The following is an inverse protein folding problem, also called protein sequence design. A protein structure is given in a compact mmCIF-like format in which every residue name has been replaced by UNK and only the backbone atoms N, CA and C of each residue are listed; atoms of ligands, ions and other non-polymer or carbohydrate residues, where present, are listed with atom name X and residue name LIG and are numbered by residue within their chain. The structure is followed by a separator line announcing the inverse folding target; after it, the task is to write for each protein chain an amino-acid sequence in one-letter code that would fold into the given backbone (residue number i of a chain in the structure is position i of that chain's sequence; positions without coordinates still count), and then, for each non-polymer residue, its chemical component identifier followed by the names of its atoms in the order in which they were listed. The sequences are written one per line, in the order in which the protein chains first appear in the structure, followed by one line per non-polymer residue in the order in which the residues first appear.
data_IF_554785727218
#
_entry.id   IF_554785727218
#
_cell.length_a   1.000
_cell.length_b   1.000
_cell.length_c   1.000
_cell.angle_alpha   90.00
_cell.angle_beta   90.00
_cell.angle_gamma   90.00
#
_symmetry.space_group_name_H-M   'P 1'
#
loop_
_entity.id
_entity.type
_entity.pdbx_description
1 polymer ?
#
# COMPACT_ATOMS: atom_id res chain seq x y z
N UNK A 1 -20.65 -15.44 -3.11
CA UNK A 1 -19.80 -16.27 -3.73
C UNK A 1 -19.10 -16.09 -2.59
N UNK A 2 -18.30 -17.58 -2.56
CA UNK A 2 -17.54 -17.72 -1.26
C UNK A 2 -15.86 -17.24 -1.69
N UNK A 3 -15.23 -16.64 -1.46
CA UNK A 3 -13.60 -16.43 -1.55
C UNK A 3 -13.14 -17.79 -2.11
N UNK A 4 -12.68 -17.80 -3.32
CA UNK A 4 -11.54 -18.78 -3.94
C UNK A 4 -10.67 -18.90 -3.55
N UNK A 5 -10.32 -19.58 -3.07
CA UNK A 5 -9.15 -20.09 -2.30
C UNK A 5 -7.77 -19.78 -3.51
N UNK A 6 -6.69 -18.85 -3.22
CA UNK A 6 -5.90 -18.37 -4.52
C UNK A 6 -5.13 -19.44 -4.92
N UNK A 7 -5.68 -19.93 -6.65
CA UNK A 7 -4.94 -21.35 -7.10
C UNK A 7 -3.42 -21.57 -6.63
N UNK A 8 -3.20 -22.51 -6.77
CA UNK A 8 -2.22 -23.18 -7.10
C UNK A 8 -0.71 -22.15 -7.67
N UNK A 9 -0.91 -21.75 -8.38
CA UNK A 9 0.00 -21.16 -8.78
C UNK A 9 -0.01 -19.57 -8.85
N UNK A 10 -1.14 -18.68 -8.19
CA UNK A 10 -1.14 -17.66 -7.67
C UNK A 10 0.02 -17.86 -6.17
N UNK A 11 -0.71 -19.08 -5.30
CA UNK A 11 0.40 -19.14 -3.98
C UNK A 11 1.91 -19.59 -4.96
N UNK A 12 1.95 -20.11 -5.69
CA UNK A 12 3.73 -20.16 -5.63
C UNK A 12 4.30 -18.46 -6.46
N UNK A 13 3.41 -18.07 -7.34
CA UNK A 13 3.94 -16.82 -7.54
C UNK A 13 4.31 -15.74 -6.40
N UNK A 14 3.24 -15.64 -5.26
CA UNK A 14 3.19 -15.06 -4.23
C UNK A 14 4.30 -15.73 -2.92
N UNK A 15 4.68 -16.68 -3.22
CA UNK A 15 5.87 -17.27 -2.37
C UNK A 15 7.76 -17.13 -3.32
N UNK A 16 7.32 -17.40 -4.29
CA UNK A 16 8.90 -16.88 -5.22
C UNK A 16 9.32 -15.49 -5.23
N UNK A 17 7.76 -14.43 -5.22
CA UNK A 17 8.33 -12.81 -4.89
C UNK A 17 8.55 -12.71 -3.49
N UNK A 18 7.93 -13.35 -2.63
CA UNK A 18 8.67 -13.39 -1.39
C UNK A 18 9.76 -14.02 -0.92
N UNK A 19 9.97 -14.62 -1.66
CA UNK A 19 11.41 -15.04 -1.57
C UNK A 19 12.96 -14.14 -2.39
N UNK A 20 12.64 -13.66 -2.93
CA UNK A 20 13.20 -12.60 -3.32
C UNK A 20 13.60 -11.44 -2.65
N UNK A 21 12.64 -11.07 -2.49
CA UNK A 21 12.50 -9.57 -1.14
C UNK A 21 13.05 -10.15 -0.37
N UNK A 22 12.96 -11.36 0.19
CA UNK A 22 13.96 -11.75 1.59
C UNK A 22 15.50 -12.04 1.25
N UNK A 23 15.34 -12.46 -0.38
CA UNK A 23 17.31 -12.44 -0.54
C UNK A 23 17.47 -11.10 -0.81
N UNK A 24 17.18 -10.20 -1.06
CA UNK A 24 17.52 -8.70 -1.38
C UNK A 24 17.62 -8.11 -0.13
N UNK A 25 16.98 -8.10 0.91
CA UNK A 25 16.76 -7.38 1.72
C UNK A 25 17.85 -7.96 2.92
N UNK A 26 17.90 -9.25 3.35
CA UNK A 26 19.15 -10.31 3.78
C UNK A 26 20.23 -9.87 3.40
N UNK A 27 20.70 -9.46 1.81
CA UNK A 27 22.17 -8.91 1.27
C UNK A 27 22.58 -7.70 1.48
N UNK A 28 21.17 -6.55 1.54
CA UNK A 28 21.12 -5.53 2.25
C UNK A 28 22.07 -5.01 3.26
N UNK A 29 21.33 -5.93 4.38
CA UNK A 29 21.42 -6.19 5.34
C UNK A 29 23.03 -6.83 6.08
N UNK A 30 23.13 -7.42 5.61
CA UNK A 30 24.38 -8.38 5.81
C UNK A 30 25.70 -7.57 5.05
N UNK A 31 25.53 -6.99 4.25
CA UNK A 31 26.65 -7.22 2.79
C UNK A 31 26.31 -5.75 2.25
N UNK A 32 25.60 -4.82 2.36
CA UNK A 32 25.11 -3.50 2.22
C UNK A 32 24.66 -3.64 0.94
N UNK A 33 23.91 -2.38 0.26
CA UNK A 33 23.29 -2.13 -0.94
C UNK A 33 24.10 -2.78 -2.11
N UNK A 34 25.32 -2.15 -2.38
CA UNK A 34 26.19 -2.64 -3.18
C UNK A 34 26.32 -4.27 -3.47
N UNK A 35 26.19 -5.05 -2.57
CA UNK A 35 26.21 -6.23 -2.97
C UNK A 35 24.86 -6.98 -3.47
N UNK A 36 24.04 -5.94 -3.02
CA UNK A 36 22.61 -6.60 -3.90
C UNK A 36 22.90 -6.62 -5.47
N UNK A 37 23.24 -7.91 -6.01
CA UNK A 37 23.13 -7.86 -7.23
C UNK A 37 21.89 -8.51 -7.56
N UNK A 38 21.38 -8.41 -9.09
CA UNK A 38 20.59 -9.46 -9.77
C UNK A 38 20.92 -11.24 -9.51
N UNK A 39 22.51 -11.27 -9.91
CA UNK A 39 23.02 -12.50 -9.90
C UNK A 39 22.89 -13.09 -8.53
N UNK A 40 23.41 -12.69 -7.82
CA UNK A 40 23.48 -12.70 -5.83
C UNK A 40 22.22 -13.04 -5.86
N UNK A 41 20.89 -12.52 -5.54
CA UNK A 41 19.64 -12.86 -5.18
C UNK A 41 19.25 -13.77 -5.87
N UNK A 42 19.11 -13.83 -7.36
CA UNK A 42 18.72 -15.10 -8.24
C UNK A 42 19.38 -16.53 -7.51
N UNK A 43 20.10 -16.51 -7.07
CA UNK A 43 21.19 -17.50 -6.63
C UNK A 43 20.52 -17.65 -5.23
N UNK A 44 20.60 -16.95 -4.41
CA UNK A 44 20.47 -17.02 -3.05
C UNK A 44 18.30 -18.18 -3.09
N UNK A 45 17.63 -16.99 -3.77
CA UNK A 45 16.38 -17.31 -4.35
C UNK A 45 16.10 -18.69 -5.03
N UNK A 46 17.03 -19.03 -5.46
CA UNK A 46 17.01 -20.49 -6.16
C UNK A 46 16.13 -20.21 -7.58
N UNK A 47 16.57 -18.88 -8.04
CA UNK A 47 16.03 -18.74 -9.84
C UNK A 47 17.04 -18.27 -10.41
N UNK A 48 16.50 -18.22 -11.76
CA UNK A 48 17.05 -17.53 -13.08
C UNK A 48 17.12 -16.22 -12.89
N UNK A 49 17.82 -15.14 -12.93
CA UNK A 49 17.64 -13.62 -13.41
C UNK A 49 16.82 -13.47 -14.36
N UNK A 50 16.04 -14.01 -15.52
CA UNK A 50 15.23 -13.81 -16.34
C UNK A 50 14.17 -13.99 -15.23
N UNK A 51 14.16 -14.88 -14.22
CA UNK A 51 12.65 -15.08 -13.47
C UNK A 51 13.02 -13.81 -12.60
N UNK A 52 14.10 -13.57 -12.34
CA UNK A 52 13.94 -12.00 -11.33
C UNK A 52 13.11 -11.21 -12.23
N UNK A 53 13.66 -10.27 -13.52
CA UNK A 53 12.76 -9.39 -13.73
C UNK A 53 11.25 -10.28 -14.23
N UNK A 54 11.00 -11.20 -14.25
CA UNK A 54 9.03 -11.69 -14.47
C UNK A 54 8.84 -11.23 -13.05
N UNK A 55 9.34 -10.47 -12.38
CA UNK A 55 8.54 -10.43 -10.72
C UNK A 55 9.08 -8.54 -10.22
N UNK A 56 10.43 -8.60 -10.71
CA UNK A 56 10.81 -7.14 -10.05
C UNK A 56 11.91 -6.18 -11.33
N UNK A 57 11.49 -4.75 -11.83
CA UNK A 57 12.15 -3.87 -12.57
C UNK A 57 13.08 -3.95 -12.19
N UNK A 58 13.56 -3.90 -10.88
CA UNK A 58 15.03 -3.56 -10.42
C UNK A 58 15.37 -4.60 -8.86
N UNK A 59 16.92 -4.47 -8.35
CA UNK A 59 17.01 -5.03 -7.20
C UNK A 59 16.38 -3.74 -6.19
N UNK A 60 16.43 -2.50 -6.04
CA UNK A 60 15.91 -1.68 -5.35
C UNK A 60 14.36 -1.88 -5.35
N UNK A 61 13.77 -1.97 -6.52
CA UNK A 61 12.46 -1.84 -6.58
C UNK A 61 12.15 -4.21 -5.41
N UNK A 62 12.56 -4.94 -5.61
CA UNK A 62 12.91 -6.23 -4.81
C UNK A 62 13.27 -5.77 -3.24
N UNK A 63 13.80 -4.89 -3.01
CA UNK A 63 14.17 -3.93 -1.60
C UNK A 63 12.85 -3.19 -0.71
N UNK A 64 12.32 -2.62 -1.52
CA UNK A 64 11.46 -1.15 -1.50
C UNK A 64 9.95 -1.99 -1.68
N UNK A 65 9.90 -2.96 -1.73
CA UNK A 65 8.36 -4.13 -2.07
C UNK A 65 7.34 -3.39 -3.13
N UNK A 66 6.75 -3.93 -3.17
CA UNK A 66 5.81 -3.14 -4.24
C UNK A 66 5.17 -1.77 -3.60
N UNK A 67 5.23 -1.57 -5.10
CA UNK A 67 4.28 0.13 -4.69
C UNK A 67 2.98 -0.23 -4.77
N UNK A 68 2.25 0.63 -3.64
CA UNK A 68 1.02 0.28 -3.57
C UNK A 68 0.31 1.54 -4.82
N UNK A 69 -0.50 0.78 -5.19
CA UNK A 69 -1.50 0.92 -6.46
C UNK A 69 -3.12 0.65 -5.92
N UNK A 70 -3.84 1.44 -6.44
CA UNK A 70 -5.27 1.23 -6.24
C UNK A 70 -5.92 0.36 -7.06
N UNK A 71 -6.88 -0.32 -6.64
CA UNK A 71 -7.48 -1.36 -7.42
C UNK A 71 -7.94 -1.22 -8.85
N UNK A 72 -8.37 -1.91 -9.79
CA UNK A 72 -8.94 -1.88 -11.47
C UNK A 72 -10.09 -0.56 -11.33
N UNK A 73 -10.10 -0.45 -12.73
CA UNK A 73 -11.29 1.02 -12.90
C UNK A 73 -12.83 0.98 -12.36
N UNK A 74 -12.80 -0.65 -12.16
CA UNK A 74 -14.17 -1.14 -12.22
C UNK A 74 -14.47 -0.91 -10.12
N UNK A 75 -13.82 -1.46 -9.72
CA UNK A 75 -13.37 -1.18 -8.14
C UNK A 75 -13.71 0.96 -8.44
N UNK A 76 -12.92 1.64 -8.42
CA UNK A 76 -12.65 2.89 -8.64
C UNK A 76 -14.44 3.77 -9.52
N UNK A 77 -14.99 2.73 -10.27
CA UNK A 77 -15.87 3.84 -10.67
C UNK A 77 -17.24 3.10 -9.82
N UNK A 78 -17.03 1.97 -8.82
CA UNK A 78 -17.73 2.08 -7.81
C UNK A 78 -18.23 2.75 -6.60
N UNK A 79 -16.20 3.21 -6.45
CA UNK A 79 -16.23 4.23 -5.48
C UNK A 79 -16.86 5.34 -5.83
N UNK A 80 -16.38 6.03 -6.94
CA UNK A 80 -17.05 7.29 -7.76
C UNK A 80 -18.50 7.42 -7.42
N UNK A 81 -19.00 6.22 -7.57
CA UNK A 81 -20.22 6.21 -7.40
C UNK A 81 -21.14 6.08 -6.77
N UNK A 82 -20.61 6.25 -5.63
CA UNK A 82 -21.65 6.36 -3.75
C UNK A 82 -20.71 5.43 -3.31
N UNK A 83 -19.67 4.25 -3.51
CA UNK A 83 -19.38 3.15 -2.68
C UNK A 83 -20.32 2.45 -1.91
N UNK A 84 -19.84 1.45 -1.63
CA UNK A 84 -20.78 0.06 -0.88
C UNK A 84 -20.83 1.13 0.47
N UNK A 85 -20.39 1.78 1.32
CA UNK A 85 -20.47 1.96 3.10
C UNK A 85 -21.44 3.44 2.96
N UNK A 86 -21.67 4.03 1.42
CA UNK A 86 -22.16 5.69 1.06
C UNK A 86 -21.25 6.91 2.05
N UNK A 87 -20.52 6.14 2.64
CA UNK A 87 -19.51 7.33 3.85
C UNK A 87 -17.99 7.11 3.17
N UNK A 88 -17.41 8.57 2.41
CA UNK A 88 -16.09 8.55 1.68
C UNK A 88 -14.83 8.20 2.71
N UNK A 89 -14.91 7.96 4.12
CA UNK A 89 -13.73 7.25 4.94
C UNK A 89 -13.83 6.20 4.78
N UNK A 90 -15.23 5.23 5.12
CA UNK A 90 -15.18 4.18 4.82
C UNK A 90 -14.53 3.29 3.61
N UNK A 91 -15.12 3.90 2.56
CA UNK A 91 -15.45 3.50 1.27
C UNK A 91 -13.75 3.70 0.67
N UNK A 92 -12.85 4.77 1.48
CA UNK A 92 -11.48 4.82 1.04
C UNK A 92 -10.68 3.90 1.76
N UNK A 93 -11.37 3.74 3.26
CA UNK A 93 -10.57 2.47 4.01
C UNK A 93 -10.52 1.38 2.98
N UNK A 94 -11.92 0.95 2.57
CA UNK A 94 -11.86 -0.54 1.75
C UNK A 94 -10.98 -0.67 0.86
N UNK A 95 -11.08 0.86 0.00
CA UNK A 95 -10.07 0.95 -1.54
C UNK A 95 -8.25 0.95 -0.83
N UNK A 96 -8.23 1.11 0.25
CA UNK A 96 -6.51 1.21 0.72
C UNK A 96 -6.54 -0.37 1.36
N UNK A 97 -7.43 -1.29 1.93
CA UNK A 97 -7.51 -2.54 2.24
C UNK A 97 -6.84 -3.21 1.09
N UNK A 98 -7.64 -3.22 -0.36
CA UNK A 98 -7.13 -3.65 -1.64
C UNK A 98 -5.66 -3.49 -2.01
N UNK A 99 -5.49 -2.46 -1.79
CA UNK A 99 -3.99 -2.41 -1.86
C UNK A 99 -2.59 -2.22 -1.11
N UNK A 100 -3.13 -3.24 0.03
CA UNK A 100 -2.70 -3.46 1.13
C UNK A 100 -2.57 -4.86 1.22
N UNK A 101 -3.67 -5.82 0.42
CA UNK A 101 -3.78 -6.99 0.48
C UNK A 101 -1.86 -7.71 0.59
N UNK A 102 -1.16 -7.51 -0.40
CA UNK A 102 0.02 -8.43 -0.84
C UNK A 102 1.18 -7.96 0.55
N UNK A 103 0.62 -6.92 1.38
CA UNK A 103 1.85 -6.28 2.46
C UNK A 103 1.50 -7.51 3.60
N UNK A 104 0.53 -8.71 3.65
CA UNK A 104 0.50 -9.20 5.01
C UNK A 104 1.44 -10.32 5.11
N UNK A 105 1.56 -10.76 3.90
CA UNK A 105 3.21 -11.50 3.98
C UNK A 105 4.63 -11.27 3.64
N UNK A 106 4.56 -9.93 4.36
CA UNK A 106 5.57 -9.18 4.10
C UNK A 106 6.32 -8.70 5.68
N UNK A 107 5.32 -8.98 6.66
CA UNK A 107 5.43 -8.69 7.87
C UNK A 107 7.12 -8.33 8.54
N UNK A 108 7.51 -9.85 8.49
CA UNK A 108 9.20 -9.89 9.21
C UNK A 108 9.72 -10.09 7.97
N UNK A 109 9.56 -9.05 7.14
CA UNK A 109 10.51 -8.26 6.44
C UNK A 109 10.52 -6.50 6.52
N UNK A 110 9.37 -6.20 7.44
CA UNK A 110 9.52 -4.60 7.66
C UNK A 110 10.68 -4.61 8.94
N UNK A 111 11.14 -5.08 9.61
CA UNK A 111 12.30 -4.42 10.33
C UNK A 111 13.36 -4.48 9.14
N UNK A 112 13.77 -5.73 8.23
CA UNK A 112 15.16 -5.21 7.70
C UNK A 112 14.75 -3.65 6.70
N UNK A 113 13.76 -3.82 6.07
CA UNK A 113 13.26 -2.95 5.09
C UNK A 113 13.65 -1.43 5.95
N UNK A 114 12.68 -1.59 7.10
CA UNK A 114 13.41 -0.23 7.97
C UNK A 114 14.43 0.11 8.12
N UNK A 115 15.55 -0.62 8.24
CA UNK A 115 16.67 -0.86 8.51
C UNK A 115 17.90 -0.25 7.48
N UNK A 116 16.85 -0.82 6.13
CA UNK A 116 18.49 -0.98 4.80
C UNK A 116 17.52 0.19 4.04
N UNK A 117 16.36 1.04 4.49
CA UNK A 117 16.30 2.37 4.34
C UNK A 117 16.43 3.36 5.07
N UNK A 118 16.69 3.40 6.58
CA UNK A 118 17.25 4.48 7.11
C UNK A 118 18.53 4.51 6.83
N UNK A 119 19.28 3.32 6.76
CA UNK A 119 21.39 3.70 5.78
C UNK A 119 21.20 3.93 4.42
N UNK A 120 20.23 4.01 3.59
CA UNK A 120 20.85 4.24 2.32
C UNK A 120 19.60 5.00 1.66
N UNK A 121 19.71 6.87 1.50
CA UNK A 121 18.80 7.88 1.66
C UNK A 121 18.29 7.96 0.48
N UNK A 122 19.07 7.47 -1.12
CA UNK A 122 18.54 7.36 -2.05
C UNK A 122 17.29 6.03 -2.26
N UNK A 123 17.27 5.17 -1.71
CA UNK A 123 16.20 4.37 -1.61
C UNK A 123 14.66 4.98 -1.15
N UNK A 124 15.33 5.89 0.50
CA UNK A 124 13.88 6.28 1.01
C UNK A 124 13.48 7.68 0.51
N UNK A 125 14.48 8.02 -0.44
CA UNK A 125 13.75 9.54 -1.64
C UNK A 125 12.79 8.86 -2.60
N UNK A 126 13.47 7.21 -3.67
CA UNK A 126 12.87 6.81 -4.46
C UNK A 126 11.20 6.09 -3.79
N UNK A 127 11.19 5.83 -2.66
CA UNK A 127 9.64 4.93 -1.57
C UNK A 127 8.99 6.78 -1.65
N UNK A 128 9.89 7.67 -1.63
CA UNK A 128 8.73 8.44 -1.16
C UNK A 128 8.12 9.36 -2.37
N UNK A 129 8.88 9.51 -3.46
CA UNK A 129 8.50 9.64 -4.41
C UNK A 129 7.40 8.57 -5.33
N UNK A 130 7.45 7.48 -4.62
CA UNK A 130 6.32 6.37 -5.08
C UNK A 130 4.81 6.87 -4.14
N UNK A 131 5.35 6.92 -3.09
CA UNK A 131 4.31 7.58 -1.95
C UNK A 131 3.30 8.45 -2.19
N UNK A 132 4.34 9.67 -3.22
CA UNK A 132 3.77 10.87 -3.45
C UNK A 132 2.72 10.76 -4.39
N UNK A 133 3.36 9.94 -5.91
CA UNK A 133 2.38 9.65 -6.92
C UNK A 133 1.36 8.73 -6.55
N UNK A 134 1.00 7.91 -5.38
CA UNK A 134 0.10 6.79 -4.69
C UNK A 134 -1.51 8.38 -4.33
N UNK A 135 -0.48 9.09 -3.59
CA UNK A 135 -1.32 10.30 -3.09
C UNK A 135 -1.83 10.76 -3.78
N UNK A 136 -1.32 11.36 -5.14
CA UNK A 136 -1.70 12.09 -6.41
C UNK A 136 -2.78 11.03 -6.59
N UNK A 137 -2.88 9.96 -7.09
CA UNK A 137 -3.99 9.48 -7.55
C UNK A 137 -4.76 8.97 -6.96
N UNK A 138 -4.75 8.76 -5.48
CA UNK A 138 -6.24 8.26 -4.35
C UNK A 138 -6.61 10.43 -4.58
N UNK A 139 -5.66 10.92 -4.57
CA UNK A 139 -6.47 12.74 -4.61
C UNK A 139 -7.25 13.00 -5.33
N UNK A 140 -6.92 12.69 -6.54
CA UNK A 140 -7.51 12.51 -8.22
C UNK A 140 -9.06 11.88 -7.96
N UNK A 141 -9.19 10.45 -7.48
CA UNK A 141 -9.97 9.56 -7.29
C UNK A 141 -11.24 10.22 -6.15
N UNK A 142 -10.60 11.02 -5.48
CA UNK A 142 -11.33 11.14 -4.14
C UNK A 142 -12.40 12.54 -4.55
N UNK A 143 -11.59 13.32 -5.57
CA UNK A 143 -11.88 14.34 -6.21
C UNK A 143 -12.86 14.34 -6.95
N UNK A 144 -13.30 12.68 -7.84
CA UNK A 144 -14.34 12.51 -8.77
C UNK A 144 -14.96 12.31 -8.10
N UNK A 145 -15.06 11.44 -6.34
CA UNK A 145 -15.86 11.22 -6.04
C UNK A 145 -16.82 12.00 -5.45
N UNK A 146 -16.21 13.00 -4.88
CA UNK A 146 -16.79 14.52 -3.72
C UNK A 146 -17.30 14.97 -5.00
N UNK A 147 -16.94 15.26 -6.23
CA UNK A 147 -17.83 15.96 -7.27
C UNK A 147 -19.16 14.86 -7.64
N UNK A 148 -19.21 13.72 -7.76
CA UNK A 148 -20.24 12.81 -7.89
C UNK A 148 -21.34 12.98 -6.69
N UNK A 149 -20.56 13.25 -5.69
CA UNK A 149 -21.73 13.05 -4.31
C UNK A 149 -22.76 14.69 -4.23
N UNK A 150 -21.43 15.71 -4.56
CA UNK A 150 -21.94 16.85 -4.51
C UNK A 150 -21.30 17.92 -5.91
N UNK A 151 -22.27 18.22 -7.08
CA UNK A 151 -22.24 18.67 -8.27
C UNK A 151 -21.55 19.98 -7.96
N UNK A 152 -21.94 20.52 -6.67
CA UNK A 152 -21.68 22.28 -6.73
C UNK A 152 -20.15 22.32 -6.65
N UNK A 153 -19.87 21.46 -5.70
CA UNK A 153 -18.34 21.65 -5.20
C UNK A 153 -17.55 20.98 -6.64
N UNK A 154 -17.90 20.81 -8.07
CA UNK A 154 -17.32 20.83 -9.25
C UNK A 154 -17.09 22.31 -9.50
N UNK A 155 -18.13 23.26 -9.00
CA UNK A 155 -17.87 24.37 -9.71
C UNK A 155 -16.79 25.91 -9.48
N UNK A 156 -16.19 25.06 -7.95
CA UNK A 156 -14.79 25.87 -7.79
C UNK A 156 -14.00 24.31 -7.19
N UNK A 157 -13.28 24.15 -8.57
CA UNK A 157 -12.17 23.20 -8.84
C UNK A 157 -11.12 23.50 -7.37
N UNK A 158 -10.56 24.28 -7.28
CA UNK A 158 -9.44 24.75 -6.22
C UNK A 158 -10.12 24.13 -4.63
N UNK A 159 -11.14 24.31 -4.70
CA UNK A 159 -11.84 24.07 -3.42
C UNK A 159 -12.11 22.50 -3.19
N UNK A 160 -12.44 21.77 -4.47
CA UNK A 160 -12.43 19.94 -4.53
C UNK A 160 -11.10 20.03 -4.50
N UNK A 161 -9.88 20.12 -5.37
CA UNK A 161 -8.83 20.06 -4.84
C UNK A 161 -8.48 19.86 -3.47
N UNK A 162 -8.54 21.32 -2.64
CA UNK A 162 -8.11 21.13 -1.30
C UNK A 162 -8.85 20.23 -0.76
N UNK A 163 -10.24 19.91 -0.47
CA UNK A 163 -11.06 19.15 -0.07
C UNK A 163 -10.17 17.73 -0.70
N UNK A 164 -10.57 16.89 -1.71
CA UNK A 164 -9.45 15.92 -1.92
C UNK A 164 -8.14 15.72 -1.39
N UNK A 165 -7.59 16.99 -1.38
CA UNK A 165 -5.79 16.35 -0.34
C UNK A 165 -6.18 16.13 1.02
N UNK A 166 -6.97 16.77 1.42
CA UNK A 166 -7.13 16.85 3.41
C UNK A 166 -7.95 15.36 3.08
N UNK A 167 -8.60 14.81 2.58
CA UNK A 167 -9.24 13.43 2.77
C UNK A 167 -8.12 12.39 2.69
N UNK A 168 -7.40 12.37 1.43
CA UNK A 168 -6.24 11.50 0.89
C UNK A 168 -5.12 11.54 1.67
N UNK A 169 -4.64 12.58 2.63
CA UNK A 169 -3.52 13.01 3.77
C UNK A 169 -4.46 12.48 5.02
N UNK A 170 -5.08 12.45 5.77
CA UNK A 170 -6.04 12.16 6.59
C UNK A 170 -6.15 10.64 6.38
N UNK A 171 -6.31 10.16 5.18
CA UNK A 171 -6.70 8.70 4.77
C UNK A 171 -5.12 7.76 4.55
N UNK A 172 -4.07 8.43 4.33
CA UNK A 172 -2.71 7.72 4.73
C UNK A 172 -2.35 7.92 6.10
N UNK A 173 -2.82 8.75 6.37
CA UNK A 173 -2.07 9.17 7.86
C UNK A 173 -3.15 7.84 8.95
N UNK A 174 -4.45 7.45 8.35
CA UNK A 174 -4.90 6.26 9.06
C UNK A 174 -4.29 5.06 8.72
N UNK A 175 -4.03 5.17 7.26
CA UNK A 175 -3.12 3.65 7.18
C UNK A 175 -1.94 3.30 7.66
N UNK A 176 -1.29 4.62 7.82
CA UNK A 176 0.37 4.79 8.86
C UNK A 176 -0.29 4.36 10.19
N UNK A 177 -0.61 4.76 10.84
CA UNK A 177 -1.34 4.40 11.89
C UNK A 177 -2.08 3.28 11.91
N UNK A 178 -2.63 2.30 11.63
CA UNK A 178 -3.18 1.03 10.94
C UNK A 178 -1.23 0.74 10.94
N UNK A 179 -0.92 0.66 10.38
CA UNK A 179 0.85 0.13 10.13
C UNK A 179 1.65 -0.34 11.31
N UNK A 180 1.06 0.92 11.91
CA UNK A 180 2.02 0.87 13.36
C UNK A 180 1.28 -0.06 13.90
N UNK A 181 -0.17 0.05 14.93
CA UNK A 181 -0.50 -0.46 15.23
C UNK A 181 -0.18 -2.33 15.07
N UNK A 182 -0.58 -2.51 13.91
CA UNK A 182 -0.46 -4.15 13.11
C UNK A 182 1.62 -4.44 13.54
N UNK A 183 2.74 -3.03 13.16
CA UNK A 183 3.48 -3.74 13.54
C UNK A 183 4.00 -3.94 15.20
N UNK A 184 3.54 -2.97 15.59
CA UNK A 184 3.97 -3.14 17.52
C UNK A 184 2.60 -4.25 18.09
N UNK A 185 2.19 -4.83 17.36
CA UNK A 185 0.86 -5.68 18.14
C UNK A 185 1.68 -6.92 18.41
N UNK A 186 1.46 -7.95 19.44
CA UNK A 186 2.32 -9.14 19.85
C UNK A 186 1.40 -9.85 19.46
N UNK A 187 0.60 -10.00 19.09
CA UNK A 187 -1.00 -10.53 18.57
C UNK A 187 -0.47 -10.86 16.97
N UNK A 188 -1.56 -12.18 16.25
CA UNK A 188 -1.22 -12.95 15.00
C UNK A 188 -2.40 -11.95 14.19
N UNK A 189 -2.67 -10.39 14.28
CA UNK A 189 -3.57 -9.35 13.90
C UNK A 189 -3.60 -9.49 12.45
N UNK A 190 -4.10 -9.13 11.49
CA UNK A 190 -4.09 -8.88 10.03
C UNK A 190 -3.96 -7.50 10.09
N UNK A 191 -2.99 -6.85 9.22
CA UNK A 191 -3.19 -5.34 8.74
C UNK A 191 -4.35 -5.08 7.99
N UNK A 192 -5.21 -5.85 7.79
CA UNK A 192 -6.80 -5.72 6.87
C UNK A 192 -7.34 -5.00 8.52
N UNK A 193 -7.41 -5.72 9.14
CA UNK A 193 -8.18 -5.47 10.34
C UNK A 193 -7.72 -3.88 11.62
N UNK A 194 -7.15 -4.07 11.74
CA UNK A 194 -6.26 -3.00 11.99
C UNK A 194 -6.67 -1.60 11.26
N UNK A 195 -6.29 -1.96 9.76
CA UNK A 195 -7.06 -0.59 8.82
C UNK A 195 -8.12 -0.57 8.79
N UNK A 196 -9.05 -1.33 8.81
CA UNK A 196 -10.48 -0.98 8.79
C UNK A 196 -11.21 -0.50 10.74
N UNK A 197 -9.92 -1.11 11.67
CA UNK A 197 -10.76 -0.29 13.06
C UNK A 197 -9.74 0.92 12.83
N UNK A 198 -8.79 1.30 12.14
CA UNK A 198 -8.43 2.81 12.17
C UNK A 198 -9.12 3.54 11.43
N UNK A 199 -10.22 3.13 10.43
CA UNK A 199 -10.91 3.92 9.20
C UNK A 199 -12.16 3.87 10.15
N UNK A 200 -12.65 3.30 11.08
CA UNK A 200 -13.78 3.13 11.98
C UNK A 200 -13.45 4.21 13.20
N UNK A 201 -12.55 4.13 13.52
CA UNK A 201 -11.85 5.12 14.62
C UNK A 201 -12.13 6.68 14.24
N UNK A 202 -11.65 6.91 13.07
CA UNK A 202 -11.46 7.72 12.52
C UNK A 202 -13.15 8.81 12.13
N UNK A 203 -13.89 7.85 11.31
CA UNK A 203 -14.96 7.94 11.22
C UNK A 203 -15.50 8.38 12.51
N UNK A 204 -15.72 8.04 13.67
CA UNK A 204 -16.49 7.91 15.25
C UNK A 204 -15.63 9.28 15.22
N UNK A 205 -14.44 9.45 15.46
CA UNK A 205 -13.94 11.18 15.74
C UNK A 205 -14.76 11.99 15.29
N UNK A 206 -14.82 11.61 13.41
CA UNK A 206 -15.35 12.99 13.21
C UNK A 206 -16.55 13.18 13.44
N UNK A 207 -17.63 12.46 12.97
CA UNK A 207 -18.91 12.61 13.29
C UNK A 207 -19.34 12.71 14.96
N UNK A 208 -18.64 12.97 15.84
CA UNK A 208 -19.08 13.33 16.87
C UNK A 208 -17.86 14.70 17.17
N UNK A 209 -17.94 14.87 16.60
CA UNK A 209 -17.30 16.44 16.38
C UNK A 209 -18.22 17.41 16.04
N UNK A 210 -19.00 16.99 15.58
CA UNK A 210 -19.99 17.73 14.80
C UNK A 210 -21.50 17.83 15.34
N UNK A 211 -21.25 17.45 16.75
CA UNK A 211 -22.54 17.91 17.85
C UNK A 211 -21.86 18.80 18.65
#
# INVERSE_FOLDING_TARGET
MPDAEPGLRERKRRATRLAIQQAALRIAVEDGLAAVTVDEVSRRADISPRTFFNYFPSKEQAILGDDPTLPEDEVLDAFVAGGPAGELLADVGALLVHSTQELIEERGLIEERQQVLRANPELFSQRMASMKEFQSTLESVIARRLANDDPTFAEDGAALRRRARLASLVSLATLRHAWWEWSESPAESHLVDDLRRSFDELGALVSRSLV
#
